data_IF_174147650982
#
_entry.id   IF_174147650982
#
_cell.length_a   1.000
_cell.length_b   1.000
_cell.length_c   1.000
_cell.angle_alpha   90.00
_cell.angle_beta   90.00
_cell.angle_gamma   90.00
#
_symmetry.space_group_name_H-M   'P 1'
#
loop_
_entity.id
_entity.type
_entity.pdbx_description
1 polymer ?
#
# COMPACT_ATOMS: atom_id res chain seq x y z
N UNK A 1 22.79 -20.10 -34.36
CA UNK A 1 23.07 -18.82 -33.71
C UNK A 1 21.89 -19.66 -32.31
N UNK A 2 21.63 -19.75 -31.69
CA UNK A 2 20.68 -20.15 -30.45
C UNK A 2 20.31 -18.29 -30.44
N UNK A 3 18.73 -18.85 -30.60
CA UNK A 3 17.70 -17.93 -30.17
C UNK A 3 18.30 -17.43 -29.31
N UNK A 4 18.54 -15.56 -29.05
CA UNK A 4 18.77 -14.62 -27.86
C UNK A 4 17.55 -15.23 -27.20
N UNK A 5 18.00 -14.51 -25.39
CA UNK A 5 16.77 -15.39 -24.45
C UNK A 5 16.74 -13.85 -24.36
N UNK A 6 15.11 -13.94 -24.26
CA UNK A 6 13.78 -12.74 -24.25
C UNK A 6 13.39 -12.75 -23.12
N UNK A 7 12.87 -11.49 -22.79
CA UNK A 7 12.08 -11.35 -21.43
C UNK A 7 10.31 -12.10 -21.83
N UNK A 8 9.51 -12.93 -20.96
CA UNK A 8 8.65 -13.36 -21.26
C UNK A 8 7.11 -12.26 -21.27
N UNK A 9 6.80 -12.19 -22.40
CA UNK A 9 5.45 -11.55 -22.18
C UNK A 9 3.91 -11.71 -22.96
N UNK A 10 3.03 -11.49 -22.84
CA UNK A 10 1.76 -11.79 -23.49
C UNK A 10 1.22 -10.39 -23.83
N UNK A 11 0.44 -10.50 -24.94
CA UNK A 11 0.01 -8.77 -25.59
C UNK A 11 -1.59 -9.13 -24.19
N UNK A 12 -1.99 -7.96 -24.35
CA UNK A 12 -3.53 -7.79 -23.49
C UNK A 12 -4.54 -8.77 -24.05
N UNK A 13 -4.58 -9.15 -25.50
CA UNK A 13 -5.60 -9.78 -25.91
C UNK A 13 -5.27 -11.16 -25.73
N UNK A 14 -4.11 -12.14 -25.51
CA UNK A 14 -3.90 -13.18 -25.20
C UNK A 14 -4.26 -13.42 -23.83
N UNK A 15 -3.68 -12.82 -23.06
CA UNK A 15 -3.96 -12.64 -21.51
C UNK A 15 -5.85 -13.01 -21.30
N UNK A 16 -6.29 -12.15 -22.28
CA UNK A 16 -7.74 -11.60 -22.15
C UNK A 16 -8.06 -12.97 -22.43
N UNK A 17 -8.06 -13.45 -23.41
CA UNK A 17 -8.66 -14.76 -24.15
C UNK A 17 -8.56 -16.18 -23.40
N UNK A 18 -7.26 -16.17 -22.70
CA UNK A 18 -6.72 -17.24 -21.45
C UNK A 18 -7.82 -17.27 -20.10
N UNK A 19 -8.71 -16.89 -20.45
CA UNK A 19 -9.48 -16.83 -18.68
C UNK A 19 -8.59 -16.49 -17.51
N UNK A 20 -9.09 -15.70 -16.45
CA UNK A 20 -8.42 -15.48 -15.01
C UNK A 20 -8.01 -16.59 -14.39
N UNK A 21 -8.26 -17.60 -14.73
CA UNK A 21 -7.69 -19.02 -14.24
C UNK A 21 -7.05 -19.90 -14.64
N UNK A 22 -6.59 -19.57 -16.03
CA UNK A 22 -6.06 -19.73 -16.97
C UNK A 22 -4.64 -19.10 -17.20
N UNK A 23 -4.85 -17.80 -16.78
CA UNK A 23 -3.64 -16.70 -17.17
C UNK A 23 -1.89 -17.90 -16.80
N UNK A 24 -0.96 -17.67 -17.89
CA UNK A 24 0.65 -18.04 -17.67
C UNK A 24 0.89 -17.76 -16.08
N UNK A 25 1.64 -19.01 -15.35
CA UNK A 25 2.45 -18.93 -14.19
C UNK A 25 3.01 -17.86 -14.39
N UNK A 26 3.65 -16.97 -15.03
CA UNK A 26 4.34 -15.93 -14.71
C UNK A 26 3.42 -14.24 -14.20
N UNK A 27 2.21 -14.79 -14.29
CA UNK A 27 1.72 -13.61 -13.73
C UNK A 27 0.76 -14.07 -12.57
N UNK A 28 0.97 -15.06 -12.20
CA UNK A 28 0.18 -15.70 -10.83
C UNK A 28 1.55 -15.61 -9.65
N UNK A 29 1.15 -14.36 -8.77
CA UNK A 29 1.82 -14.30 -7.54
C UNK A 29 2.07 -15.89 -7.02
N UNK A 30 1.01 -16.25 -6.50
CA UNK A 30 0.55 -17.75 -5.45
C UNK A 30 1.23 -19.19 -6.16
N UNK A 31 1.72 -18.96 -7.45
CA UNK A 31 2.45 -19.88 -8.43
C UNK A 31 3.76 -20.15 -8.22
N UNK A 32 4.33 -18.33 -8.10
CA UNK A 32 5.97 -18.67 -8.02
C UNK A 32 7.20 -19.04 -6.67
N UNK A 33 8.11 -19.77 -6.75
CA UNK A 33 8.65 -20.09 -5.46
C UNK A 33 9.68 -19.05 -5.50
N UNK A 34 10.35 -18.17 -6.68
CA UNK A 34 11.18 -17.73 -7.27
C UNK A 34 11.00 -16.38 -7.50
N UNK A 35 11.79 -15.42 -7.09
CA UNK A 35 11.29 -13.63 -7.35
C UNK A 35 12.86 -12.98 -7.51
N UNK A 36 12.81 -13.23 -9.07
CA UNK A 36 14.78 -12.76 -9.65
C UNK A 36 14.33 -12.02 -10.49
N UNK A 37 13.25 -10.76 -10.82
CA UNK A 37 13.73 -10.14 -11.58
C UNK A 37 14.38 -8.61 -11.10
N UNK A 38 14.71 -7.84 -12.01
CA UNK A 38 16.07 -7.30 -11.74
C UNK A 38 15.64 -5.79 -10.73
N UNK A 39 13.98 -5.58 -11.33
CA UNK A 39 13.47 -4.64 -10.66
C UNK A 39 12.58 -4.97 -9.61
N UNK A 40 12.35 -6.11 -9.03
CA UNK A 40 11.83 -6.79 -8.00
C UNK A 40 12.71 -6.85 -6.84
N UNK A 41 14.25 -7.11 -7.50
CA UNK A 41 15.22 -7.21 -6.21
C UNK A 41 16.13 -5.74 -6.06
N UNK A 42 15.49 -4.81 -6.78
CA UNK A 42 15.74 -3.40 -6.28
C UNK A 42 15.20 -2.66 -5.88
N UNK A 43 13.93 -2.82 -6.53
CA UNK A 43 12.74 -2.06 -4.98
C UNK A 43 12.10 -3.22 -4.30
N UNK A 44 12.01 -4.44 -4.11
CA UNK A 44 10.74 -5.29 -3.48
C UNK A 44 11.49 -6.32 -2.58
N UNK A 45 12.84 -6.07 -2.26
CA UNK A 45 13.60 -6.66 -1.60
C UNK A 45 12.73 -7.48 -0.34
N UNK A 46 13.44 -8.34 0.45
CA UNK A 46 12.27 -8.78 1.50
C UNK A 46 12.63 -8.04 2.88
N UNK A 47 13.37 -6.99 2.58
CA UNK A 47 13.61 -5.92 3.33
C UNK A 47 12.89 -4.55 3.20
N UNK A 48 12.13 -4.35 2.23
CA UNK A 48 11.43 -3.17 1.94
C UNK A 48 10.08 -3.65 2.50
N UNK A 49 9.50 -4.98 2.54
CA UNK A 49 7.95 -5.20 3.22
C UNK A 49 8.40 -4.66 5.23
N UNK A 50 9.30 -4.88 5.54
CA UNK A 50 10.00 -4.58 6.94
C UNK A 50 9.80 -2.96 7.07
N UNK A 51 9.86 -1.98 6.08
CA UNK A 51 9.87 -0.92 5.89
C UNK A 51 7.66 -0.23 5.90
N UNK A 52 7.21 -1.33 5.26
CA UNK A 52 5.73 -0.80 5.55
C UNK A 52 5.29 -1.39 7.02
N UNK A 53 5.89 -2.54 8.25
CA UNK A 53 5.36 -3.03 8.97
C UNK A 53 6.39 -2.05 10.38
N UNK A 54 7.22 -0.89 9.94
CA UNK A 54 7.53 0.16 10.99
C UNK A 54 6.61 1.15 10.59
N UNK A 55 6.19 2.09 9.36
CA UNK A 55 5.31 2.60 9.34
C UNK A 55 4.01 2.58 10.49
N UNK A 56 3.62 1.09 10.09
CA UNK A 56 2.12 0.87 10.70
C UNK A 56 2.35 0.68 12.21
N UNK A 57 3.30 -0.42 12.60
CA UNK A 57 3.26 -0.39 13.93
C UNK A 57 4.06 1.16 14.57
N UNK A 58 4.55 1.87 13.57
CA UNK A 58 4.90 2.89 15.06
C UNK A 58 3.99 4.16 14.14
N UNK A 59 2.56 4.23 13.93
CA UNK A 59 1.50 4.77 13.60
C UNK A 59 0.81 5.17 14.75
N UNK A 60 0.74 4.35 15.61
CA UNK A 60 -0.03 4.98 16.60
C UNK A 60 0.93 5.61 17.42
N UNK A 61 0.84 7.09 18.07
CA UNK A 61 1.55 8.47 18.34
C UNK A 61 2.18 7.78 19.99
N UNK A 62 2.96 8.13 20.11
CA UNK A 62 3.75 8.01 21.45
C UNK A 62 4.44 6.47 21.47
N UNK A 63 4.15 5.66 20.46
CA UNK A 63 4.45 3.73 20.41
C UNK A 63 6.00 3.65 20.32
N UNK A 64 6.41 2.75 20.68
CA UNK A 64 7.66 1.96 20.06
C UNK A 64 7.94 0.46 19.47
N UNK A 65 8.62 -0.03 18.73
CA UNK A 65 8.70 -1.25 18.85
C UNK A 65 9.67 -1.88 18.67
N UNK A 66 9.52 -3.06 19.26
CA UNK A 66 10.63 -4.22 19.66
C UNK A 66 10.68 -4.98 18.52
N UNK A 67 11.89 -5.21 18.07
CA UNK A 67 11.83 -6.09 16.66
C UNK A 67 13.03 -7.75 17.51
N UNK A 68 11.95 -8.67 17.47
CA UNK A 68 12.75 -9.70 17.80
C UNK A 68 13.33 -10.49 16.66
N UNK A 69 14.78 -10.81 16.56
CA UNK A 69 14.84 -11.28 15.49
C UNK A 69 16.77 -11.34 15.14
N UNK A 70 17.02 -12.64 14.63
CA UNK A 70 18.67 -12.62 14.04
C UNK A 70 19.12 -11.43 13.44
N UNK A 71 20.66 -11.10 13.78
CA UNK A 71 20.78 -10.23 13.55
C UNK A 71 21.20 -10.03 12.11
N UNK A 72 20.59 -10.34 11.27
CA UNK A 72 20.24 -9.89 9.34
C UNK A 72 19.36 -8.95 9.60
N UNK A 73 18.03 -9.11 9.69
CA UNK A 73 16.66 -9.13 9.81
C UNK A 73 17.07 -7.32 10.88
N UNK A 74 17.16 -7.59 11.74
CA UNK A 74 17.39 -6.39 12.75
C UNK A 74 18.01 -5.39 11.97
N UNK A 75 19.25 -5.85 11.34
CA UNK A 75 20.28 -4.62 10.88
C UNK A 75 19.90 -4.17 9.35
N UNK A 76 18.98 -4.51 8.71
CA UNK A 76 18.51 -4.21 7.26
C UNK A 76 17.19 -3.00 7.83
N UNK A 77 16.36 -3.57 8.90
CA UNK A 77 15.44 -2.59 9.54
C UNK A 77 16.52 -0.94 10.25
N UNK A 78 17.68 -1.36 10.85
CA UNK A 78 17.77 -0.38 11.34
C UNK A 78 18.56 0.69 10.50
N UNK A 79 19.25 0.19 9.34
CA UNK A 79 20.02 0.90 8.50
C UNK A 79 19.06 1.94 7.46
N UNK A 80 17.34 1.58 7.40
CA UNK A 80 16.66 2.43 6.98
C UNK A 80 15.89 3.12 8.10
N UNK A 81 16.45 3.01 9.39
CA UNK A 81 15.58 3.95 10.93
C UNK A 81 15.78 5.42 10.28
N UNK A 82 16.88 5.88 10.41
CA UNK A 82 17.17 6.99 10.15
C UNK A 82 15.99 8.38 9.41
N UNK A 83 16.22 7.68 8.23
CA UNK A 83 14.92 7.74 7.04
C UNK A 83 13.49 7.91 7.80
N UNK A 84 12.44 8.66 7.92
CA UNK A 84 11.19 8.43 8.45
C UNK A 84 10.60 9.02 9.61
N UNK A 85 11.93 9.18 10.64
CA UNK A 85 11.48 9.97 12.25
C UNK A 85 11.33 8.94 13.24
N UNK A 86 12.18 7.91 12.74
CA UNK A 86 11.80 6.43 13.88
C UNK A 86 12.77 6.35 15.00
N UNK A 87 13.92 7.13 14.46
CA UNK A 87 14.96 7.47 15.75
C UNK A 87 14.63 7.38 17.00
N UNK A 88 14.95 6.64 18.02
CA UNK A 88 14.37 6.38 19.43
C UNK A 88 13.37 5.50 19.76
N UNK A 89 12.67 5.26 18.88
CA UNK A 89 11.37 4.30 19.11
C UNK A 89 11.23 3.01 18.42
N UNK A 90 12.70 2.38 18.14
CA UNK A 90 13.21 0.99 17.70
C UNK A 90 13.82 0.84 18.30
N UNK A 91 13.69 -0.32 19.16
CA UNK A 91 14.20 -1.03 19.96
C UNK A 91 14.77 -2.59 19.38
N UNK A 92 15.93 -3.42 19.34
CA UNK A 92 16.37 -4.56 19.23
C UNK A 92 16.61 -5.67 19.90
N UNK A 93 16.11 -6.55 20.11
CA UNK A 93 16.13 -8.27 20.68
C UNK A 93 16.62 -9.21 19.62
N UNK A 94 18.66 -9.21 19.50
CA UNK A 94 18.50 -10.20 19.10
C UNK A 94 18.35 -11.52 19.40
N UNK A 95 18.34 -12.55 18.58
CA UNK A 95 17.97 -13.67 18.83
C UNK A 95 18.92 -14.78 18.28
N UNK A 96 19.80 -15.63 19.20
CA UNK A 96 20.83 -16.27 18.94
C UNK A 96 20.44 -17.60 18.38
N UNK A 97 21.50 -18.93 17.96
CA UNK A 97 20.86 -20.28 18.01
C UNK A 97 20.23 -20.61 19.06
N UNK A 98 21.00 -20.47 19.78
CA UNK A 98 20.18 -21.29 21.47
C UNK A 98 18.74 -20.57 22.05
N UNK A 99 18.48 -19.72 21.60
CA UNK A 99 16.87 -19.01 21.96
C UNK A 99 16.59 -19.65 21.22
N UNK A 100 16.15 -19.87 20.14
CA UNK A 100 15.77 -20.31 19.00
C UNK A 100 15.90 -21.99 18.77
N UNK A 101 16.19 -22.80 19.42
CA UNK A 101 16.54 -24.27 19.71
C UNK A 101 15.84 -24.25 21.00
N UNK A 102 15.73 -23.42 21.95
CA UNK A 102 15.23 -23.94 22.79
C UNK A 102 14.14 -23.00 23.41
N UNK A 103 13.67 -22.43 22.96
CA UNK A 103 12.53 -21.21 22.69
C UNK A 103 12.57 -19.85 23.95
N UNK A 104 14.11 -20.30 24.42
CA UNK A 104 14.68 -19.22 25.78
C UNK A 104 14.18 -17.50 25.30
N UNK A 105 14.26 -17.58 24.31
CA UNK A 105 14.16 -15.95 23.94
C UNK A 105 12.38 -15.08 24.22
N UNK A 106 11.51 -16.41 24.21
CA UNK A 106 9.97 -16.04 24.74
C UNK A 106 10.37 -15.57 26.12
N UNK A 107 10.88 -16.15 27.03
CA UNK A 107 10.60 -16.05 28.31
C UNK A 107 11.87 -14.73 29.01
N UNK A 108 12.76 -14.04 28.00
CA UNK A 108 13.39 -12.93 27.36
C UNK A 108 12.52 -11.88 27.26
N UNK A 109 10.86 -11.62 26.40
CA UNK A 109 10.41 -10.87 25.92
C UNK A 109 10.22 -9.81 27.31
N UNK A 110 9.59 -10.27 28.29
CA UNK A 110 8.59 -9.71 29.18
C UNK A 110 9.84 -8.75 29.69
N UNK A 111 10.69 -9.11 29.86
CA UNK A 111 11.88 -8.20 30.57
C UNK A 111 12.27 -7.36 29.97
N UNK A 112 12.85 -7.34 28.47
CA UNK A 112 13.17 -6.87 26.99
C UNK A 112 11.98 -5.40 26.96
N UNK A 113 10.79 -5.66 27.43
CA UNK A 113 9.71 -4.70 26.98
C UNK A 113 9.37 -3.65 28.10
N UNK A 114 9.99 -4.36 29.54
CA UNK A 114 9.99 -3.61 30.70
C UNK A 114 11.50 -2.80 30.75
N UNK A 115 12.21 -3.44 29.90
CA UNK A 115 13.46 -2.72 30.05
C UNK A 115 13.39 -1.09 28.98
N UNK A 116 12.59 -1.39 27.89
CA UNK A 116 12.39 -0.05 27.11
C UNK A 116 11.76 0.44 27.88
N UNK A 117 10.64 0.27 28.47
CA UNK A 117 9.63 1.48 29.31
C UNK A 117 10.58 2.15 30.30
N UNK A 118 11.49 1.40 30.73
CA UNK A 118 12.24 1.74 31.98
C UNK A 118 13.57 3.26 31.09
N UNK A 119 13.56 2.89 29.86
CA UNK A 119 14.77 3.54 29.18
C UNK A 119 14.33 4.72 28.43
N UNK A 120 13.17 4.53 27.53
CA UNK A 120 12.04 5.61 27.38
C UNK A 120 11.79 7.07 28.67
N UNK A 121 12.21 8.34 28.09
CA UNK A 121 11.98 9.58 29.03
C UNK A 121 10.82 9.41 29.05
N UNK A 122 9.72 9.50 27.84
CA UNK A 122 8.21 9.05 28.89
C UNK A 122 7.87 7.67 28.29
N UNK A 123 7.03 7.40 29.16
CA UNK A 123 6.61 5.89 28.98
C UNK A 123 5.17 5.51 27.72
N UNK A 124 6.03 4.92 26.79
CA UNK A 124 5.24 4.59 25.65
C UNK A 124 3.87 4.47 25.97
N UNK A 125 3.07 4.72 24.96
CA UNK A 125 1.81 4.82 24.85
C UNK A 125 0.96 3.06 24.46
N UNK A 126 1.77 2.54 23.94
CA UNK A 126 2.05 0.96 23.27
C UNK A 126 3.81 0.47 22.89
N UNK A 127 3.95 -0.79 22.86
CA UNK A 127 4.89 -1.78 22.45
C UNK A 127 4.32 -2.52 21.36
N UNK A 128 5.03 -2.43 20.36
CA UNK A 128 4.93 -2.68 19.02
C UNK A 128 5.78 -4.39 19.19
N UNK A 129 5.45 -5.57 19.40
CA UNK A 129 6.31 -6.87 19.64
C UNK A 129 6.11 -7.22 17.76
N UNK A 130 7.22 -6.84 17.66
CA UNK A 130 7.49 -7.44 15.88
C UNK A 130 8.87 -8.93 15.93
N UNK A 131 7.73 -9.59 15.60
CA UNK A 131 8.50 -11.01 14.92
C UNK A 131 8.76 -11.32 13.33
N UNK A 132 9.56 -11.77 13.64
CA UNK A 132 10.06 -12.16 11.74
C UNK A 132 9.40 -13.59 11.58
N UNK A 133 10.21 -14.32 10.34
CA UNK A 133 9.92 -15.56 10.11
C UNK A 133 10.41 -16.45 11.67
N UNK A 134 11.41 -16.56 11.85
CA UNK A 134 11.52 -17.12 13.19
C UNK A 134 10.34 -17.43 13.80
N UNK A 135 9.99 -16.85 14.24
CA UNK A 135 8.65 -17.14 15.34
C UNK A 135 7.33 -17.66 14.24
N UNK A 136 7.48 -16.84 13.17
CA UNK A 136 6.22 -17.65 12.07
C UNK A 136 6.28 -18.28 12.21
N UNK A 137 7.43 -19.34 11.98
CA UNK A 137 7.73 -21.17 11.03
C UNK A 137 7.59 -21.82 12.72
N UNK A 138 8.23 -21.00 13.17
CA UNK A 138 8.12 -21.90 14.85
C UNK A 138 6.70 -22.14 15.43
N UNK A 139 5.55 -20.94 15.23
CA UNK A 139 4.22 -20.97 15.80
C UNK A 139 3.95 -20.56 16.83
N UNK A 140 4.84 -20.02 17.13
CA UNK A 140 4.74 -18.65 18.65
C UNK A 140 3.28 -18.41 18.49
N UNK A 141 2.68 -18.36 19.43
CA UNK A 141 1.44 -17.80 20.23
C UNK A 141 1.94 -16.45 20.40
N UNK A 142 1.42 -15.62 19.81
CA UNK A 142 1.87 -14.00 19.95
C UNK A 142 1.15 -13.14 20.77
N UNK A 143 -0.05 -13.93 20.87
CA UNK A 143 -1.11 -12.85 21.88
C UNK A 143 -0.79 -13.67 23.51
N UNK A 144 -0.48 -14.75 23.82
CA UNK A 144 -0.37 -15.04 24.87
C UNK A 144 1.28 -14.33 25.29
N UNK A 145 2.47 -14.22 24.69
CA UNK A 145 3.44 -13.72 24.57
C UNK A 145 3.42 -12.04 24.76
N UNK A 146 2.36 -11.38 23.95
CA UNK A 146 1.99 -9.75 24.26
C UNK A 146 1.40 -10.26 25.55
N UNK A 147 0.15 -10.46 26.03
CA UNK A 147 -0.02 -10.35 27.83
C UNK A 147 0.87 -10.92 28.58
N UNK A 148 1.75 -11.57 28.59
CA UNK A 148 2.54 -11.62 29.35
C UNK A 148 3.77 -10.58 29.65
N UNK A 149 3.99 -9.83 28.63
CA UNK A 149 4.92 -8.72 27.85
C UNK A 149 4.26 -7.47 28.65
N UNK A 150 2.58 -7.24 28.78
CA UNK A 150 1.88 -6.31 29.17
C UNK A 150 1.91 -6.36 30.50
N UNK A 151 1.20 -7.79 31.43
CA UNK A 151 1.36 -7.79 32.59
C UNK A 151 2.86 -7.56 33.41
N UNK A 152 4.11 -7.29 32.55
CA UNK A 152 5.50 -7.28 33.18
C UNK A 152 5.60 -5.70 33.21
N UNK A 153 5.21 -4.86 32.16
CA UNK A 153 5.35 -3.55 31.82
C UNK A 153 4.53 -2.58 31.84
N UNK A 154 2.99 -3.40 32.32
CA UNK A 154 2.07 -2.07 32.71
C UNK A 154 1.62 -1.24 31.18
N UNK A 155 1.94 -1.76 30.25
CA UNK A 155 1.60 -1.09 29.14
C UNK A 155 1.25 -1.89 28.12
N UNK A 156 0.39 -1.45 27.00
CA UNK A 156 -0.08 -2.38 26.06
C UNK A 156 0.62 -2.58 25.39
N UNK A 157 0.71 -3.87 25.01
CA UNK A 157 1.86 -4.85 23.88
C UNK A 157 1.02 -5.09 22.67
N UNK A 158 1.21 -5.29 21.71
CA UNK A 158 0.63 -5.79 20.57
C UNK A 158 1.13 -6.10 19.14
N UNK A 159 0.70 -7.58 19.21
CA UNK A 159 1.34 -8.41 18.13
C UNK A 159 1.84 -7.18 16.32
N UNK A 160 3.45 -7.66 15.84
CA UNK A 160 3.35 -6.92 14.80
C UNK A 160 4.12 -8.13 14.00
N UNK A 161 3.87 -8.12 12.90
CA UNK A 161 4.66 -9.16 11.97
C UNK A 161 5.43 -9.08 10.61
N UNK A 162 6.40 -9.37 11.20
CA UNK A 162 7.17 -8.89 9.80
C UNK A 162 7.90 -10.33 8.96
N UNK A 163 7.12 -10.71 8.16
CA UNK A 163 7.70 -11.71 7.40
C UNK A 163 6.84 -11.79 6.03
N UNK A 164 7.52 -12.25 5.44
CA UNK A 164 6.89 -12.52 3.80
C UNK A 164 5.76 -14.07 3.38
N UNK A 165 6.17 -14.57 4.56
CA UNK A 165 5.68 -16.12 4.35
C UNK A 165 3.97 -16.23 4.76
N UNK A 166 3.44 -16.28 3.47
CA UNK A 166 2.02 -16.70 3.20
C UNK A 166 2.00 -18.04 3.74
N UNK A 167 0.70 -18.50 4.27
CA UNK A 167 0.45 -19.99 4.67
C UNK A 167 -0.98 -19.65 4.14
N UNK A 168 -1.70 -21.03 3.55
CA UNK A 168 -2.49 -21.53 2.85
C UNK A 168 -3.90 -21.01 4.22
N UNK A 169 -5.17 -20.62 3.95
CA UNK A 169 -5.92 -19.82 4.75
C UNK A 169 -5.35 -18.90 5.65
N UNK A 170 -4.63 -17.88 5.70
CA UNK A 170 -4.00 -17.24 6.44
C UNK A 170 -4.43 -16.05 5.80
N UNK A 171 -4.63 -15.09 6.32
CA UNK A 171 -4.39 -13.20 6.20
C UNK A 171 -2.78 -13.23 6.01
N UNK A 172 -3.07 -12.17 4.91
CA UNK A 172 -1.35 -12.06 5.07
C UNK A 172 -0.80 -10.89 5.71
N UNK A 173 0.16 -11.55 6.31
CA UNK A 173 0.96 -10.58 7.58
C UNK A 173 0.36 -8.96 7.67
N UNK A 174 0.14 -8.26 6.63
CA UNK A 174 0.61 -6.69 6.80
C UNK A 174 -1.38 -6.20 6.72
N UNK A 175 -2.15 -7.21 6.87
CA UNK A 175 -4.02 -7.51 6.90
C UNK A 175 -3.73 -7.41 8.59
N UNK A 176 -2.99 -8.33 9.49
CA UNK A 176 -3.02 -8.21 10.68
C UNK A 176 -2.55 -7.59 11.49
N UNK A 177 -1.47 -6.59 10.61
CA UNK A 177 -0.68 -6.15 11.30
C UNK A 177 -2.03 -4.66 10.98
N UNK A 178 -2.22 -4.34 10.25
CA UNK A 178 -3.48 -3.56 9.92
C UNK A 178 -4.57 -3.59 11.02
N UNK A 179 -4.81 -4.88 11.36
CA UNK A 179 -5.63 -4.89 12.86
C UNK A 179 -5.24 -4.78 14.05
N UNK A 180 -4.19 -4.97 14.34
CA UNK A 180 -2.99 -4.69 15.22
C UNK A 180 -3.57 -3.41 16.02
N UNK A 181 -3.30 -3.06 14.94
CA UNK A 181 -2.75 -1.29 14.90
C UNK A 181 -3.70 -0.53 15.30
N UNK A 182 -5.51 -0.96 15.35
CA UNK A 182 -6.71 -0.33 15.60
C UNK A 182 -6.90 -1.30 17.09
N UNK A 183 -6.09 -2.09 17.42
CA UNK A 183 -7.20 -3.25 18.58
C UNK A 183 -6.78 -2.48 19.86
N UNK A 184 -5.71 -1.62 20.06
CA UNK A 184 -5.78 -0.70 21.30
C UNK A 184 -7.13 0.26 21.35
N UNK A 185 -7.75 0.59 20.59
CA UNK A 185 -9.37 1.37 20.50
C UNK A 185 -10.58 0.59 21.23
N UNK A 186 -11.26 1.10 22.50
CA UNK A 186 -12.28 0.54 22.81
C UNK A 186 -13.60 1.45 22.66
N UNK A 187 -14.78 0.54 22.66
CA UNK A 187 -15.74 1.27 22.50
C UNK A 187 -16.34 2.66 23.28
N UNK A 188 -16.80 3.19 22.01
CA UNK A 188 -17.15 5.30 22.71
C UNK A 188 -18.32 5.39 22.35
N UNK A 189 -18.95 6.70 22.89
CA UNK A 189 -20.17 7.13 22.05
C UNK A 189 -19.79 7.69 21.08
N UNK A 190 -20.67 7.28 20.15
CA UNK A 190 -20.69 7.59 18.74
C UNK A 190 -21.02 9.31 18.46
N UNK A 191 -20.54 9.61 17.66
CA UNK A 191 -20.37 11.28 17.13
C UNK A 191 -20.93 11.33 15.64
N UNK A 192 -22.21 11.77 14.97
CA UNK A 192 -22.62 11.71 14.12
C UNK A 192 -22.05 12.71 13.21
N UNK A 193 -21.32 13.18 13.51
CA UNK A 193 -19.81 14.60 12.82
C UNK A 193 -18.63 13.69 12.67
N UNK A 194 -18.47 12.45 12.86
CA UNK A 194 -17.24 11.87 13.07
C UNK A 194 -17.08 10.86 12.15
N UNK A 195 -15.77 10.90 11.35
CA UNK A 195 -15.63 9.68 10.53
C UNK A 195 -14.28 9.57 10.35
N UNK A 196 -13.68 8.22 10.11
CA UNK A 196 -12.21 7.61 9.71
C UNK A 196 -11.89 7.43 8.51
N UNK A 197 -10.86 8.13 7.80
CA UNK A 197 -10.14 7.02 6.80
C UNK A 197 -9.35 6.68 7.53
N UNK A 198 -9.36 4.94 6.70
CA UNK A 198 -8.80 4.00 7.22
C UNK A 198 -8.29 3.38 5.27
N UNK A 199 -6.89 2.55 5.45
CA UNK A 199 -6.45 2.50 4.30
C UNK A 199 -4.47 2.38 4.22
N UNK A 200 -4.46 3.40 4.53
CA UNK A 200 -2.98 3.99 4.42
C UNK A 200 -2.67 4.59 5.70
N UNK A 201 -0.80 4.22 5.76
CA UNK A 201 -0.39 4.66 7.10
C UNK A 201 0.30 5.87 6.85
N UNK A 202 -0.05 6.19 5.08
CA UNK A 202 0.87 7.72 5.21
C UNK A 202 -0.34 8.64 4.60
N UNK A 203 -0.80 10.47 4.89
CA UNK A 203 -1.92 10.54 5.20
C UNK A 203 -2.25 10.66 3.49
N UNK A 204 -3.42 10.91 3.31
CA UNK A 204 -4.50 11.57 2.33
C UNK A 204 -3.38 12.95 1.67
N UNK A 205 -2.94 13.14 0.35
CA UNK A 205 -2.95 14.48 -0.11
C UNK A 205 -3.89 15.27 0.20
N UNK A 206 -3.17 16.71 1.25
CA UNK A 206 -3.84 17.51 1.38
C UNK A 206 -5.02 18.23 0.43
N UNK A 207 -4.75 18.12 -0.76
CA UNK A 207 -5.29 18.53 -1.81
C UNK A 207 -7.08 17.57 -2.25
N UNK A 208 -6.66 16.85 -1.53
CA UNK A 208 -7.97 15.83 -1.44
C UNK A 208 -9.23 16.72 -1.26
N UNK A 209 -10.26 16.36 -2.29
CA UNK A 209 -11.62 17.38 -2.51
C UNK A 209 -12.28 16.34 -1.48
N UNK A 210 -12.17 15.05 -1.00
CA UNK A 210 -12.89 14.12 0.33
C UNK A 210 -12.95 15.04 1.05
N UNK A 211 -11.76 15.67 1.96
CA UNK A 211 -11.81 16.60 3.19
C UNK A 211 -12.82 17.59 2.95
N UNK A 212 -12.97 18.06 2.05
CA UNK A 212 -13.97 19.66 1.81
C UNK A 212 -15.64 19.44 1.61
N UNK A 213 -15.47 17.60 0.66
CA UNK A 213 -17.38 17.84 0.32
C UNK A 213 -17.54 16.84 1.66
N UNK A 214 -16.73 16.35 2.58
CA UNK A 214 -17.25 15.82 4.02
C UNK A 214 -17.50 16.68 4.76
N UNK A 215 -16.75 17.78 4.94
CA UNK A 215 -16.66 19.06 5.66
C UNK A 215 -18.13 19.74 5.13
N UNK A 216 -18.50 20.08 4.14
CA UNK A 216 -19.89 20.30 3.22
C UNK A 216 -20.91 19.34 3.96
N UNK A 217 -20.89 17.86 3.62
CA UNK A 217 -21.89 17.06 4.41
C UNK A 217 -21.77 17.14 5.96
N UNK A 218 -21.64 17.99 6.30
CA UNK A 218 -21.53 18.06 7.72
C UNK A 218 -20.33 17.31 8.60
N UNK A 219 -19.61 16.35 8.12
CA UNK A 219 -18.57 15.82 8.65
C UNK A 219 -17.33 17.00 9.07
N UNK A 220 -17.63 17.23 10.44
CA UNK A 220 -16.63 17.81 11.32
C UNK A 220 -15.37 17.50 11.51
N UNK A 221 -15.26 16.43 11.74
CA UNK A 221 -13.63 15.55 12.24
C UNK A 221 -13.69 14.20 11.99
N UNK A 222 -12.88 14.35 10.46
CA UNK A 222 -12.30 13.68 9.72
C UNK A 222 -10.74 13.18 9.82
N UNK A 223 -10.45 11.87 10.53
CA UNK A 223 -9.47 11.06 11.24
C UNK A 223 -9.12 10.11 10.49
N UNK A 224 -7.49 10.43 10.43
CA UNK A 224 -6.42 9.35 9.86
C UNK A 224 -5.82 8.91 10.86
N UNK A 225 -5.40 7.59 11.34
CA UNK A 225 -4.19 7.66 12.34
C UNK A 225 -2.39 7.94 11.59
N UNK A 226 -2.42 8.25 10.40
CA UNK A 226 -1.48 9.12 9.72
C UNK A 226 -1.30 10.65 10.28
N UNK A 227 -2.16 10.79 10.73
CA UNK A 227 -2.44 13.01 11.13
C UNK A 227 -2.42 12.68 12.51
N UNK A 228 -3.01 11.25 13.66
CA UNK A 228 -2.79 11.87 14.83
C UNK A 228 -1.76 12.05 15.34
N UNK A 229 -1.59 13.39 16.42
CA UNK A 229 -0.34 13.99 17.31
C UNK A 229 -0.20 13.48 18.27
N UNK A 230 -1.39 12.72 19.74
CA UNK A 230 -1.21 12.41 20.40
C UNK A 230 -1.87 11.29 20.36
N UNK A 231 -2.21 10.50 21.33
CA UNK A 231 -2.46 8.78 21.82
C UNK A 231 -4.16 9.18 21.73
N UNK A 232 -4.71 10.61 22.48
CA UNK A 232 -5.91 11.00 22.69
C UNK A 232 -6.71 11.21 21.70
N UNK A 233 -5.82 11.52 20.39
CA UNK A 233 -6.30 11.63 18.96
C UNK A 233 -7.05 10.12 18.53
N UNK A 234 -5.72 9.24 18.51
CA UNK A 234 -5.81 8.19 18.09
C UNK A 234 -7.18 7.42 18.78
N UNK A 235 -7.07 7.51 20.33
CA UNK A 235 -7.87 6.87 21.00
C UNK A 235 -9.69 7.61 20.54
N UNK A 236 -9.83 8.74 20.36
CA UNK A 236 -11.01 9.75 19.04
C UNK A 236 -11.36 8.71 18.49
N UNK A 237 -10.40 8.19 17.57
CA UNK A 237 -10.97 7.43 16.43
C UNK A 237 -12.02 6.41 16.71
N UNK A 238 -12.54 6.37 17.79
CA UNK A 238 -13.72 5.19 18.15
C UNK A 238 -14.86 5.92 18.33
N UNK A 239 -14.86 7.11 18.49
CA UNK A 239 -15.91 7.57 17.77
C UNK A 239 -16.59 7.82 16.91
N UNK A 240 -15.88 7.92 15.65
CA UNK A 240 -16.39 7.84 14.58
C UNK A 240 -17.84 7.05 14.08
N UNK A 241 -18.35 7.57 13.43
CA UNK A 241 -19.97 7.11 12.69
C UNK A 241 -19.56 6.19 11.50
N UNK A 242 -18.82 6.66 11.25
CA UNK A 242 -18.25 5.31 10.24
C UNK A 242 -17.23 5.24 10.28
N UNK A 243 -16.56 4.71 8.88
CA UNK A 243 -14.95 4.24 8.52
C UNK A 243 -15.29 4.53 6.77
N UNK A 244 -14.16 5.14 6.48
CA UNK A 244 -14.06 4.70 5.01
C UNK A 244 -12.71 4.33 4.23
N UNK A 245 -13.19 3.18 3.99
CA UNK A 245 -12.13 2.32 3.67
C UNK A 245 -11.33 2.38 2.52
N UNK A 246 -10.30 3.06 2.09
CA UNK A 246 -9.28 3.54 0.93
C UNK A 246 -9.07 1.99 0.11
N UNK A 247 -8.29 1.15 1.28
CA UNK A 247 -7.46 0.24 0.63
C UNK A 247 -7.87 -1.37 1.29
N UNK A 248 -8.18 -2.41 0.42
CA UNK A 248 -8.51 -3.63 0.29
C UNK A 248 -7.82 -4.41 1.57
N UNK A 249 -6.74 -3.99 1.58
CA UNK A 249 -6.21 -4.54 2.96
C UNK A 249 -6.10 -4.64 4.05
N UNK A 250 -6.84 -3.31 4.38
CA UNK A 250 -7.55 -2.45 5.76
C UNK A 250 -9.28 -3.53 5.84
N UNK A 251 -9.41 -4.75 4.95
CA UNK A 251 -10.92 -5.33 5.41
C UNK A 251 -11.27 -6.01 6.59
N UNK A 252 -9.44 -6.39 6.97
CA UNK A 252 -9.81 -6.97 8.03
C UNK A 252 -10.00 -6.26 9.56
N UNK A 253 -8.75 -5.17 9.22
CA UNK A 253 -9.00 -4.02 10.26
C UNK A 253 -10.32 -3.67 10.18
N UNK A 254 -11.02 -3.66 9.55
CA UNK A 254 -12.48 -2.67 9.54
C UNK A 254 -13.66 -3.50 9.84
N UNK A 255 -13.13 -4.99 9.82
CA UNK A 255 -14.23 -5.33 10.00
C UNK A 255 -14.68 -5.66 11.64
N UNK A 256 -12.98 -5.47 11.59
CA UNK A 256 -12.23 -6.14 13.36
C UNK A 256 -13.76 -4.73 14.31
N UNK A 257 -13.37 -3.37 13.62
CA UNK A 257 -13.91 -2.16 14.27
C UNK A 257 -15.28 -1.94 14.29
N UNK A 258 -15.75 -2.78 13.18
CA UNK A 258 -17.29 -3.04 12.89
C UNK A 258 -17.85 -3.85 13.82
N UNK A 259 -17.28 -5.16 14.35
CA UNK A 259 -17.70 -6.07 15.53
C UNK A 259 -17.38 -5.24 16.49
N UNK A 260 -15.99 -5.15 17.13
CA UNK A 260 -15.99 -4.65 18.19
C UNK A 260 -16.13 -3.35 18.84
N UNK A 261 -16.30 -2.48 17.88
CA UNK A 261 -16.65 -1.02 18.21
C UNK A 261 -17.64 -0.58 17.46
N UNK A 262 -18.53 -1.24 16.98
CA UNK A 262 -19.75 -0.93 16.31
C UNK A 262 -19.30 0.32 15.17
N UNK A 263 -18.42 0.25 14.43
CA UNK A 263 -18.54 1.74 13.08
C UNK A 263 -18.44 0.70 12.22
N UNK A 264 -19.60 0.96 11.20
CA UNK A 264 -19.88 0.38 9.75
C UNK A 264 -18.49 1.11 9.10
N UNK A 265 -18.51 0.38 7.91
CA UNK A 265 -17.37 0.52 6.62
C UNK A 265 -17.82 0.78 5.56
N UNK A 266 -17.18 1.60 4.31
CA UNK A 266 -17.82 1.83 3.10
C UNK A 266 -16.61 1.78 2.94
N UNK A 267 -16.49 1.09 1.49
CA UNK A 267 -14.92 0.73 0.83
C UNK A 267 -15.34 1.58 -0.63
N UNK A 268 -14.30 2.61 -1.06
CA UNK A 268 -14.36 2.88 -2.04
C UNK A 268 -12.58 2.91 -2.68
N UNK A 269 -12.74 2.71 -3.93
CA UNK A 269 -11.18 2.12 -4.57
C UNK A 269 -10.00 3.35 -4.77
N UNK A 270 -9.22 3.69 -4.85
CA UNK A 270 -8.21 4.43 -5.84
C UNK A 270 -8.60 4.41 -7.48
N UNK A 271 -8.97 5.22 -8.00
CA UNK A 271 -9.16 5.47 -9.67
C UNK A 271 -8.80 6.55 -10.46
N UNK A 272 -8.07 6.21 -11.75
CA UNK A 272 -7.53 7.42 -12.34
C UNK A 272 -8.52 7.65 -13.44
N UNK A 273 -9.81 6.68 -13.30
CA UNK A 273 -10.93 6.99 -14.34
C UNK A 273 -11.78 8.34 -13.24
N UNK A 274 -12.05 9.02 -14.13
CA UNK A 274 -12.77 10.22 -13.46
C UNK A 274 -14.30 10.02 -12.99
N UNK A 275 -14.79 9.26 -14.73
CA UNK A 275 -16.10 8.91 -14.43
C UNK A 275 -16.94 7.78 -13.40
N UNK A 276 -15.38 6.70 -13.12
CA UNK A 276 -15.32 5.47 -12.14
C UNK A 276 -15.34 6.36 -10.61
N UNK A 277 -14.90 7.63 -10.78
CA UNK A 277 -14.22 8.47 -9.51
C UNK A 277 -16.04 9.02 -8.96
N UNK A 278 -16.32 9.97 -9.77
CA UNK A 278 -17.56 10.06 -9.91
C UNK A 278 -19.09 9.30 -9.04
N UNK A 279 -18.86 7.78 -10.42
CA UNK A 279 -19.80 7.27 -9.73
C UNK A 279 -19.36 6.28 -8.46
N UNK A 280 -18.24 5.98 -8.02
CA UNK A 280 -17.96 5.79 -6.42
C UNK A 280 -18.77 6.75 -5.44
N UNK A 281 -18.20 8.06 -5.80
CA UNK A 281 -18.69 9.01 -4.99
C UNK A 281 -20.56 9.42 -4.22
N UNK A 282 -20.78 9.23 -5.72
CA UNK A 282 -22.26 8.95 -5.86
C UNK A 282 -23.04 8.13 -5.49
N UNK A 283 -22.48 6.35 -5.26
CA UNK A 283 -23.26 5.26 -4.62
C UNK A 283 -22.67 5.17 -3.33
N UNK A 284 -21.44 6.40 -2.77
CA UNK A 284 -20.92 6.65 -0.78
C UNK A 284 -22.03 7.33 -0.70
N UNK A 285 -22.38 8.25 -1.25
CA UNK A 285 -23.34 9.70 -0.80
C UNK A 285 -24.59 9.15 -1.13
N UNK A 286 -24.90 8.51 -1.28
CA UNK A 286 -26.55 7.48 -1.51
C UNK A 286 -26.45 6.67 -0.53
N UNK A 287 -25.84 6.06 -0.16
CA UNK A 287 -25.53 4.90 1.16
C UNK A 287 -25.34 5.70 2.04
N UNK A 288 -25.08 6.79 2.57
CA UNK A 288 -24.60 7.69 3.51
C UNK A 288 -25.67 8.86 3.69
N UNK A 289 -26.87 8.69 3.04
CA UNK A 289 -27.75 9.76 2.72
C UNK A 289 -27.34 11.17 3.04
N UNK A 290 -26.25 11.59 2.39
CA UNK A 290 -25.46 12.95 2.50
C UNK A 290 -25.33 13.77 0.96
N UNK A 291 -25.58 14.85 1.26
CA UNK A 291 -25.54 15.76 0.04
C UNK A 291 -23.94 15.67 -0.76
N UNK A 292 -23.99 15.30 -1.78
CA UNK A 292 -22.62 15.60 -2.44
C UNK A 292 -22.85 16.31 -3.86
N UNK A 293 -21.69 17.48 -4.06
CA UNK A 293 -21.54 17.74 -4.97
C UNK A 293 -20.10 17.99 -5.45
N UNK A 294 -19.47 17.10 -6.62
CA UNK A 294 -18.40 16.94 -7.07
C UNK A 294 -18.09 17.24 -8.12
N UNK A 295 -18.98 17.87 -8.97
CA UNK A 295 -18.72 18.24 -10.19
C UNK A 295 -17.77 19.39 -10.98
N UNK A 296 -17.40 20.16 -9.77
CA UNK A 296 -16.74 21.21 -10.00
C UNK A 296 -15.27 20.60 -10.51
N UNK A 297 -14.62 19.34 -9.20
CA UNK A 297 -13.71 18.80 -8.87
C UNK A 297 -13.48 17.86 -9.97
N UNK A 298 -14.46 17.15 -10.77
CA UNK A 298 -14.86 16.48 -11.87
C UNK A 298 -14.29 17.24 -13.35
N UNK A 299 -15.18 18.31 -13.46
CA UNK A 299 -14.33 19.36 -14.42
C UNK A 299 -13.35 19.66 -14.37
N UNK A 300 -12.78 19.88 -12.98
CA UNK A 300 -11.21 20.63 -13.13
C UNK A 300 -10.13 19.19 -13.44
N UNK A 301 -10.63 17.66 -13.15
CA UNK A 301 -9.80 16.76 -13.62
C UNK A 301 -10.05 16.78 -15.52
N UNK A 302 -11.25 16.42 -15.85
CA UNK A 302 -11.41 16.81 -17.02
C UNK A 302 -10.05 17.46 -17.56
N UNK A 303 -10.33 18.77 -17.40
CA UNK A 303 -9.92 20.21 -17.97
C UNK A 303 -8.01 19.99 -17.74
N UNK A 304 -7.81 19.36 -16.90
CA UNK A 304 -6.24 18.76 -16.67
C UNK A 304 -5.81 17.48 -17.74
N UNK A 305 -6.64 16.98 -17.93
CA UNK A 305 -6.39 15.95 -18.70
C UNK A 305 -6.26 16.35 -19.97
N UNK A 306 -7.46 17.30 -20.43
CA UNK A 306 -7.54 17.63 -21.90
C UNK A 306 -6.24 18.35 -22.13
N UNK A 307 -5.61 19.76 -21.07
CA UNK A 307 -4.92 20.06 -21.39
C UNK A 307 -3.45 19.85 -21.57
N UNK A 308 -3.44 18.17 -20.75
CA UNK A 308 -1.97 17.85 -21.27
C UNK A 308 -2.12 17.09 -22.44
N UNK A 309 -3.25 16.35 -22.81
CA UNK A 309 -3.67 15.58 -23.78
C UNK A 309 -3.59 16.67 -25.38
N UNK A 310 -3.68 17.85 -25.41
CA UNK A 310 -3.33 18.90 -26.55
C UNK A 310 -1.95 19.02 -26.48
N UNK A 311 -1.60 19.22 -25.34
CA UNK A 311 0.32 19.42 -25.56
C UNK A 311 1.50 17.97 -25.69
N UNK A 312 0.91 16.94 -25.38
CA UNK A 312 1.36 15.99 -25.36
C UNK A 312 0.37 14.07 -25.54
N UNK A 313 -0.15 14.68 -26.46
CA UNK A 313 -1.27 13.45 -26.74
C UNK A 313 -0.17 12.66 -27.78
N UNK A 314 0.18 12.64 -27.90
CA UNK A 314 1.09 11.78 -28.84
C UNK A 314 2.22 10.82 -28.01
N UNK A 315 2.00 11.25 -27.21
CA UNK A 315 2.92 10.28 -25.80
C UNK A 315 2.37 9.00 -25.56
N UNK A 316 3.49 7.99 -25.63
CA UNK A 316 3.41 6.53 -25.46
C UNK A 316 3.94 5.78 -23.91
N UNK A 317 3.01 5.55 -23.21
CA UNK A 317 2.84 4.93 -21.55
C UNK A 317 3.58 3.88 -21.91
N UNK A 318 4.56 3.71 -20.58
CA UNK A 318 5.17 2.06 -20.18
C UNK A 318 4.56 2.56 -18.47
N UNK A 319 3.56 1.72 -17.89
CA UNK A 319 3.26 1.28 -16.76
C UNK A 319 3.56 0.63 -15.29
N UNK A 320 4.19 0.39 -14.69
CA UNK A 320 4.85 -0.16 -13.58
C UNK A 320 3.69 -0.52 -12.39
N UNK A 321 3.43 -1.57 -12.07
CA UNK A 321 3.03 -1.84 -10.43
C UNK A 321 3.78 -1.49 -9.00
N UNK A 322 5.00 -0.57 -8.76
CA UNK A 322 5.39 -0.33 -7.97
C UNK A 322 5.44 1.37 -8.02
N UNK A 323 4.49 1.33 -8.10
CA UNK A 323 3.62 2.92 -7.67
C UNK A 323 2.31 3.10 -7.11
N UNK A 324 1.89 4.16 -6.40
CA UNK A 324 0.72 4.28 -5.47
C UNK A 324 -0.55 4.20 -7.07
N UNK A 325 -0.93 3.30 -7.89
CA UNK A 325 -1.54 2.84 -8.61
C UNK A 325 -1.77 1.70 -9.20
N UNK A 326 -3.34 1.08 -9.30
CA UNK A 326 -3.39 -0.09 -10.21
C UNK A 326 -2.38 -0.16 -11.40
N UNK A 327 -1.72 -1.11 -11.94
CA UNK A 327 -1.11 -0.93 -13.55
C UNK A 327 -2.22 -0.96 -14.97
N UNK A 328 -3.04 -2.11 -13.92
CA UNK A 328 -4.26 -2.14 -15.37
C UNK A 328 -5.47 -1.09 -15.39
N UNK A 329 -5.69 -0.82 -14.18
CA UNK A 329 -6.91 0.54 -13.91
C UNK A 329 -6.20 2.30 -14.57
N UNK A 330 -4.78 1.71 -14.28
CA UNK A 330 -4.07 3.39 -14.97
C UNK A 330 -4.13 3.57 -15.92
N UNK A 331 -3.39 2.46 -16.76
CA UNK A 331 -3.56 1.66 -18.42
C UNK A 331 -4.72 2.14 -18.84
N UNK A 332 -5.29 1.15 -18.49
CA UNK A 332 -7.35 1.72 -19.27
C UNK A 332 -7.84 3.31 -18.99
N UNK A 333 -7.62 3.96 -17.97
CA UNK A 333 -8.22 5.32 -17.91
C UNK A 333 -7.08 6.30 -18.99
N UNK A 334 -5.96 5.67 -19.10
CA UNK A 334 -5.51 6.38 -20.35
C UNK A 334 -5.28 6.18 -21.34
N UNK A 335 -5.79 4.52 -21.81
CA UNK A 335 -6.40 4.52 -23.30
C UNK A 335 -7.81 5.22 -23.22
N UNK A 336 -8.52 5.25 -22.29
CA UNK A 336 -9.65 5.57 -22.47
C UNK A 336 -9.88 7.43 -22.62
N UNK A 337 -8.78 8.12 -22.30
CA UNK A 337 -8.91 9.31 -22.31
C UNK A 337 -7.64 10.09 -23.70
N UNK A 338 -7.42 8.81 -24.32
CA UNK A 338 -7.05 8.65 -25.87
C UNK A 338 -5.26 8.71 -26.08
N UNK A 339 -4.82 8.49 -25.06
CA UNK A 339 -3.22 8.03 -24.96
C UNK A 339 -2.69 6.83 -25.23
N UNK A 340 -1.42 6.02 -26.03
CA UNK A 340 -1.43 5.19 -26.21
C UNK A 340 -0.12 4.33 -24.86
N UNK A 341 -0.40 3.06 -24.71
CA UNK A 341 0.03 2.59 -23.75
C UNK A 341 0.84 1.68 -24.10
N UNK A 342 2.22 1.04 -24.12
CA UNK A 342 3.06 0.09 -25.16
C UNK A 342 2.84 -1.05 -24.11
N UNK A 343 3.19 -0.68 -23.02
CA UNK A 343 3.68 -1.74 -21.69
C UNK A 343 3.54 -1.75 -20.24
N UNK A 344 2.75 -2.83 -19.92
CA UNK A 344 2.20 -2.83 -18.56
C UNK A 344 3.33 -3.74 -17.67
N UNK A 345 3.66 -3.59 -16.45
CA UNK A 345 4.84 -4.32 -15.89
C UNK A 345 4.01 -4.63 -14.32
N UNK A 346 3.48 -6.07 -14.42
CA UNK A 346 2.65 -6.16 -13.46
C UNK A 346 1.77 -7.48 -13.11
N UNK A 347 1.24 -7.90 -12.15
CA UNK A 347 0.65 -9.16 -11.70
C UNK A 347 -0.86 -9.11 -11.78
N UNK A 348 -1.20 -10.35 -12.26
CA UNK A 348 -2.74 -10.39 -12.00
C UNK A 348 -3.73 -10.82 -11.70
N UNK A 349 -5.00 -10.40 -10.65
CA UNK A 349 -5.51 -11.04 -9.79
C UNK A 349 -6.98 -10.97 -10.53
N UNK A 350 -7.83 -11.13 -9.93
CA UNK A 350 -8.90 -11.35 -10.22
C UNK A 350 -10.13 -9.86 -10.16
N UNK A 351 -9.20 -9.06 -9.60
CA UNK A 351 -9.78 -7.82 -9.80
C UNK A 351 -9.50 -7.31 -10.75
N UNK A 352 -7.82 -6.88 -11.22
CA UNK A 352 -7.72 -6.31 -11.97
C UNK A 352 -7.46 -6.88 -13.40
N UNK A 353 -7.66 -8.23 -13.52
CA UNK A 353 -8.46 -8.74 -14.69
C UNK A 353 -9.61 -7.92 -15.48
N UNK A 354 -10.27 -7.69 -14.95
CA UNK A 354 -11.72 -6.76 -15.12
C UNK A 354 -10.92 -5.92 -16.37
N UNK A 355 -9.84 -4.93 -15.48
CA UNK A 355 -9.23 -3.99 -16.18
C UNK A 355 -8.24 -4.29 -17.63
N UNK A 356 -7.68 -5.56 -17.52
CA UNK A 356 -7.31 -6.34 -18.53
C UNK A 356 -8.19 -6.13 -19.84
N UNK A 357 -9.56 -7.33 -19.27
CA UNK A 357 -10.08 -7.50 -20.44
C UNK A 357 -10.64 -6.03 -21.33
N UNK A 358 -10.90 -4.86 -20.77
CA UNK A 358 -11.73 -3.78 -21.46
C UNK A 358 -10.00 -3.36 -21.92
N UNK A 359 -8.74 -3.30 -21.76
CA UNK A 359 -7.34 -2.62 -21.99
C UNK A 359 -7.39 -3.74 -23.36
N UNK A 360 -8.05 -5.28 -23.68
CA UNK A 360 -7.35 -6.07 -24.20
C UNK A 360 -8.45 -5.32 -26.08
N UNK A 361 -9.48 -4.75 -25.21
CA UNK A 361 -10.47 -3.95 -26.28
C UNK A 361 -10.25 -3.17 -27.30
N UNK A 362 -9.47 -2.35 -26.65
CA UNK A 362 -8.94 -1.13 -26.72
C UNK A 362 -7.34 -0.74 -27.37
N UNK A 363 -6.70 -1.40 -26.67
CA UNK A 363 -5.05 -1.87 -26.76
C UNK A 363 -4.62 -2.98 -26.73
N UNK A 364 -5.37 -4.14 -27.83
CA UNK A 364 -5.02 -5.59 -28.09
C UNK A 364 -3.40 -6.03 -28.20
N UNK A 365 -2.79 -5.28 -28.79
CA UNK A 365 -1.16 -5.17 -28.99
C UNK A 365 -0.20 -5.04 -27.69
N UNK A 366 -1.01 -4.02 -26.42
CA UNK A 366 -0.19 -3.75 -25.51
C UNK A 366 0.36 -5.23 -24.50
N UNK A 367 1.79 -5.04 -24.71
CA UNK A 367 2.36 -5.97 -23.77
C UNK A 367 2.21 -6.19 -22.31
N UNK A 368 2.26 -7.18 -21.61
CA UNK A 368 2.52 -7.08 -20.09
C UNK A 368 3.42 -7.88 -20.05
N UNK A 369 4.12 -7.81 -18.98
CA UNK A 369 5.22 -8.55 -18.46
C UNK A 369 4.87 -8.76 -17.13
N UNK A 370 5.62 -9.48 -16.63
CA UNK A 370 5.16 -10.04 -15.15
C UNK A 370 6.43 -9.81 -14.51
N UNK A 371 6.65 -8.70 -13.51
CA UNK A 371 7.79 -9.00 -12.69
C UNK A 371 8.37 -9.79 -11.87
N UNK A 372 7.05 -10.90 -11.71
CA UNK A 372 7.52 -12.47 -11.19
C UNK A 372 8.75 -13.02 -12.35
N UNK A 373 8.58 -12.64 -13.13
CA UNK A 373 9.42 -13.66 -14.10
C UNK A 373 10.80 -13.61 -14.26
N UNK A 374 11.15 -14.49 -13.86
CA UNK A 374 13.19 -14.43 -13.98
C UNK A 374 13.75 -14.15 -15.21
N UNK A 375 13.03 -14.28 -16.86
CA UNK A 375 13.30 -13.74 -17.99
C UNK A 375 13.02 -12.18 -18.12
N UNK A 376 13.07 -11.32 -16.89
CA UNK A 376 13.21 -9.59 -17.07
C UNK A 376 14.21 -9.32 -16.96
N UNK A 377 15.36 -10.40 -16.45
CA UNK A 377 16.68 -9.97 -16.68
C UNK A 377 17.20 -9.71 -18.34
N UNK A 378 16.18 -10.36 -19.78
CA UNK A 378 16.47 -10.28 -20.78
C UNK A 378 16.04 -9.09 -21.37
N UNK A 379 14.99 -8.44 -20.24
CA UNK A 379 14.35 -7.08 -21.07
C UNK A 379 15.10 -6.39 -21.91
N UNK A 380 14.36 -5.93 -23.07
CA UNK A 380 14.72 -4.64 -23.81
C UNK A 380 13.39 -3.79 -23.90
N UNK A 381 13.87 -2.53 -24.16
CA UNK A 381 12.60 -1.92 -24.18
C UNK A 381 12.08 -1.95 -25.63
N UNK A 382 10.87 -1.71 -26.18
CA UNK A 382 10.18 -1.87 -27.04
C UNK A 382 10.40 -1.13 -27.90
N UNK A 383 9.87 -1.08 -29.30
CA UNK A 383 10.02 0.03 -30.32
C UNK A 383 8.45 0.38 -31.04
N UNK A 384 7.47 1.20 -30.79
CA UNK A 384 8.46 2.36 -30.10
C UNK A 384 8.47 2.43 -28.66
N UNK A 385 9.46 3.19 -28.43
CA UNK A 385 9.87 3.44 -27.11
C UNK A 385 8.83 3.96 -26.26
N UNK A 386 9.02 3.89 -25.08
CA UNK A 386 8.05 4.80 -24.08
C UNK A 386 8.88 6.19 -23.89
N UNK A 387 7.68 6.97 -24.44
CA UNK A 387 7.95 8.49 -23.89
C UNK A 387 8.06 8.74 -22.18
N UNK A 388 7.51 8.12 -21.89
CA UNK A 388 6.75 8.20 -20.07
C UNK A 388 6.68 7.00 -19.82
N UNK A 389 7.51 6.76 -18.49
CA UNK A 389 7.44 5.66 -17.16
C UNK A 389 6.44 6.24 -16.16
N UNK A 390 5.34 5.25 -15.31
CA UNK A 390 4.88 5.53 -13.81
C UNK A 390 5.14 4.31 -13.09
N UNK A 391 5.98 4.58 -12.18
CA UNK A 391 6.43 3.57 -11.08
C UNK A 391 8.09 2.93 -11.76
N UNK A 392 8.42 2.94 -10.40
CA UNK A 392 10.10 2.41 -10.02
C UNK A 392 10.15 1.49 -10.91
N UNK A 393 9.71 0.33 -10.91
CA UNK A 393 9.71 -0.84 -11.96
C UNK A 393 9.80 -0.68 -13.47
N UNK A 394 9.08 0.31 -14.01
CA UNK A 394 8.58 1.10 -15.26
C UNK A 394 10.00 1.39 -15.62
N UNK A 395 10.49 2.68 -14.83
CA UNK A 395 11.65 3.46 -14.51
C UNK A 395 12.92 2.68 -14.70
N UNK A 396 13.14 1.53 -13.95
CA UNK A 396 14.16 0.90 -13.94
C UNK A 396 14.42 0.29 -15.45
N UNK A 397 13.10 -0.41 -16.15
CA UNK A 397 13.22 -0.85 -17.45
C UNK A 397 13.66 -0.08 -18.63
N UNK A 398 13.30 1.14 -18.40
CA UNK A 398 13.03 2.20 -19.37
C UNK A 398 14.18 3.28 -19.13
N UNK A 399 15.23 3.48 -18.59
CA UNK A 399 16.26 4.34 -17.77
C UNK A 399 16.35 5.54 -19.29
N UNK A 400 16.00 5.59 -20.53
CA UNK A 400 16.03 6.58 -21.41
C UNK A 400 14.61 7.70 -21.58
N UNK A 401 13.30 7.23 -21.00
CA UNK A 401 12.31 7.92 -21.27
C UNK A 401 12.31 9.21 -19.83
N UNK A 402 11.11 9.78 -19.51
CA UNK A 402 10.53 10.56 -18.72
C UNK A 402 10.23 9.67 -17.46
N UNK A 403 10.60 10.16 -16.27
CA UNK A 403 10.03 8.82 -15.33
C UNK A 403 9.14 9.68 -13.89
N UNK A 404 8.02 8.98 -13.95
CA UNK A 404 7.11 9.73 -12.83
C UNK A 404 6.93 8.36 -11.45
N UNK A 405 7.42 8.22 -10.82
CA UNK A 405 8.16 7.40 -9.83
C UNK A 405 6.55 6.63 -9.31
N UNK A 406 5.60 7.92 -9.02
CA UNK A 406 4.36 8.27 -8.08
C UNK A 406 4.11 7.31 -7.16
N UNK A 407 5.23 7.49 -6.40
CA UNK A 407 5.07 6.97 -4.76
C UNK A 407 5.83 7.93 -3.74
N UNK A 408 4.39 8.42 -3.00
CA UNK A 408 5.26 9.61 -2.47
C UNK A 408 4.83 9.61 -1.00
N UNK A 409 5.12 10.64 -0.12
CA UNK A 409 4.88 10.15 1.28
C UNK A 409 3.15 10.62 1.87
N UNK A 410 2.73 11.49 0.57
CA UNK A 410 1.38 11.57 0.86
C UNK A 410 0.25 10.75 0.12
N UNK A 411 -0.43 9.99 -0.02
CA UNK A 411 -1.33 9.39 -0.51
C UNK A 411 -2.29 10.22 -1.81
N UNK A 412 -2.21 9.70 -2.98
CA UNK A 412 -3.36 10.55 -4.34
C UNK A 412 -4.60 9.40 -4.41
N UNK A 413 -5.57 10.76 -4.21
CA UNK A 413 -6.50 10.17 -4.43
C UNK A 413 -7.94 11.00 -4.97
N UNK A 414 -8.50 10.65 -5.42
CA UNK A 414 -9.88 10.94 -5.94
C UNK A 414 -9.41 11.69 -7.41
N UNK A 415 -10.18 12.77 -7.37
CA UNK A 415 -9.81 13.65 -8.85
C UNK A 415 -8.56 14.54 -8.23
N UNK A 416 -8.32 14.93 -7.64
CA UNK A 416 -6.63 15.48 -6.79
C UNK A 416 -5.50 14.56 -7.39
N UNK A 417 -6.04 13.26 -6.96
CA UNK A 417 -5.00 12.63 -7.17
C UNK A 417 -4.68 12.28 -8.64
N UNK A 418 -5.54 12.17 -9.62
CA UNK A 418 -5.68 12.41 -11.35
C UNK A 418 -4.81 13.82 -11.68
N UNK A 419 -5.28 14.64 -11.49
CA UNK A 419 -4.60 16.31 -11.21
C UNK A 419 -3.32 15.92 -11.03
N UNK A 420 -2.97 15.61 -10.15
CA UNK A 420 -1.86 15.54 -9.84
C UNK A 420 -0.85 14.73 -10.32
N UNK A 421 -1.01 13.42 -10.63
CA UNK A 421 -0.37 12.98 -11.90
C UNK A 421 -0.70 13.15 -13.33
N UNK A 422 -1.55 14.19 -14.07
CA UNK A 422 -0.81 14.87 -14.63
C UNK A 422 -0.41 16.22 -15.03
N UNK A 423 -0.36 16.80 -14.07
CA UNK A 423 1.04 17.59 -13.74
C UNK A 423 2.60 17.52 -13.82
N UNK A 424 2.24 16.14 -12.76
CA UNK A 424 3.63 15.18 -12.64
C UNK A 424 4.02 14.68 -14.22
N UNK A 425 3.13 14.25 -14.91
CA UNK A 425 3.91 13.54 -16.36
C UNK A 425 4.12 15.17 -17.12
N UNK A 426 3.49 16.26 -17.37
CA UNK A 426 3.93 17.47 -17.99
C UNK A 426 5.35 17.65 -17.26
N UNK A 427 5.31 17.96 -16.20
CA UNK A 427 6.75 18.50 -15.33
C UNK A 427 7.70 17.20 -15.72
N UNK A 428 7.60 15.61 -16.11
CA UNK A 428 8.32 14.73 -16.55
C UNK A 428 8.54 15.32 -17.49
N UNK A 429 8.09 15.45 -18.76
CA UNK A 429 8.36 15.65 -19.85
C UNK A 429 9.01 17.13 -20.34
N UNK A 430 8.39 17.82 -19.41
CA UNK A 430 9.28 19.15 -19.82
C UNK A 430 11.16 19.42 -18.89
N UNK A 431 11.28 18.29 -18.23
CA UNK A 431 12.53 18.11 -17.61
C UNK A 431 13.43 17.06 -18.75
N UNK A 432 12.98 16.63 -19.16
CA UNK A 432 13.62 16.18 -20.98
C UNK A 432 13.99 16.73 -22.08
N UNK A 433 13.12 17.52 -22.28
CA UNK A 433 13.23 18.61 -22.89
C UNK A 433 14.18 19.59 -22.98
N UNK A 434 14.63 19.60 -21.95
CA UNK A 434 16.36 20.28 -21.57
C UNK A 434 17.47 19.67 -21.60
#
# INVERSE_FOLDING_TARGET
MGAMAEAFYRTAAQLAGSGCDELPREFQPDKHLIYSSPATLAFNSPGAQGFGVKRAGLAIPGSVMLLISPGCCGRNTAASGPSGGYSGRMFYMLLDETDIVTGRHLSKIPGAVKEICGYCSEKPTAVMLCITCVDALLGTDMERVCRSAQEAAHVPVVPCYMYALTREGRHPPMAAVRKAVYSLLKPMAKRADCMNIIGSFSPLSGGCELYRLFHKAGVRHIREISRCTSFGEYLNMAQANFNLVLNPESRLASGWMEKALRIPSIEISRMYQIDKIHNQYRLMAKALDIPWEDQQDYNAAQEEIARFREKYGGTVFAIGEIADADPFELSLALLRYGFRVSEIYGTINKINFRFLQKIAVLSPDTRVYSNLSPTMLYYRPSTPQAGITVGKDAAYYNPGCAHVMWCGEEQPFGYDGVRSLFKAFAKALEGVAK
#
